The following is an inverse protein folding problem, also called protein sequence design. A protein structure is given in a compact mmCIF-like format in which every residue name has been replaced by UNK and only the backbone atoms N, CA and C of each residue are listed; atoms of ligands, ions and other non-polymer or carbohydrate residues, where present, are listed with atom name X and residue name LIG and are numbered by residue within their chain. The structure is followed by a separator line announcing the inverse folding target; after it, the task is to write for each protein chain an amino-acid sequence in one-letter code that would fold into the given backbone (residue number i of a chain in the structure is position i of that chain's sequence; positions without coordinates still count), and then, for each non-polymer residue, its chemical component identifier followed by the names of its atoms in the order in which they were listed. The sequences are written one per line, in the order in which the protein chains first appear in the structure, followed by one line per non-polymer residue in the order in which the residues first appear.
data_IF_395159889418
#
_entry.id   IF_395159889418
#
_cell.length_a   1.000
_cell.length_b   1.000
_cell.length_c   1.000
_cell.angle_alpha   90.00
_cell.angle_beta   90.00
_cell.angle_gamma   90.00
#
_symmetry.space_group_name_H-M   'P 1'
#
loop_
_entity.id
_entity.type
_entity.pdbx_description
1 polymer ?
#
# COMPACT_ATOMS: atom_id res chain seq x y z
N UNK A 1 13.74 -29.08 75.35
CA UNK A 1 14.08 -29.24 73.88
C UNK A 1 13.67 -27.97 73.04
N UNK A 2 13.92 -27.22 72.12
CA UNK A 2 13.30 -25.83 71.46
C UNK A 2 13.41 -26.64 69.96
N UNK A 3 11.75 -26.11 69.89
CA UNK A 3 11.49 -26.12 68.21
C UNK A 3 12.09 -25.63 67.08
N UNK A 4 12.96 -26.48 66.50
CA UNK A 4 13.43 -26.51 65.50
C UNK A 4 12.26 -25.77 64.36
N UNK A 5 12.53 -24.20 64.12
CA UNK A 5 11.97 -23.68 62.54
C UNK A 5 12.61 -24.53 61.33
N UNK A 6 11.71 -25.20 60.86
CA UNK A 6 11.94 -25.56 59.31
C UNK A 6 11.60 -24.34 58.62
N UNK A 7 12.67 -23.60 57.91
CA UNK A 7 12.54 -22.68 57.00
C UNK A 7 13.06 -23.35 55.76
N UNK A 8 12.13 -23.68 55.29
CA UNK A 8 12.18 -24.37 53.33
C UNK A 8 13.13 -23.64 52.86
N UNK A 9 14.54 -23.68 53.16
CA UNK A 9 15.49 -22.69 52.10
C UNK A 9 16.09 -23.43 50.75
N UNK A 10 15.15 -24.28 50.79
CA UNK A 10 15.92 -25.12 49.59
C UNK A 10 14.48 -24.65 48.05
N UNK A 11 15.63 -24.37 47.24
CA UNK A 11 14.49 -23.90 45.79
C UNK A 11 13.75 -25.13 45.52
N UNK A 12 12.74 -24.75 45.02
CA UNK A 12 12.06 -25.95 44.21
C UNK A 12 12.64 -26.45 43.10
N UNK A 13 12.75 -27.29 42.68
CA UNK A 13 13.33 -27.85 41.41
C UNK A 13 13.49 -27.37 40.15
N UNK A 14 12.24 -26.59 40.32
CA UNK A 14 11.45 -25.54 38.90
C UNK A 14 12.47 -23.88 38.97
N UNK A 15 13.08 -23.68 40.02
CA UNK A 15 13.40 -21.89 39.87
C UNK A 15 14.34 -22.09 38.90
N UNK A 16 15.44 -22.97 38.63
CA UNK A 16 16.72 -22.22 38.12
C UNK A 16 16.14 -22.16 36.23
N UNK A 17 15.56 -23.10 35.88
CA UNK A 17 14.85 -22.79 34.34
C UNK A 17 13.81 -21.76 34.09
N UNK A 18 13.38 -21.15 35.43
CA UNK A 18 12.55 -19.68 35.02
C UNK A 18 12.67 -18.55 35.10
N UNK A 19 14.11 -18.45 36.18
CA UNK A 19 15.00 -17.46 36.17
C UNK A 19 15.98 -17.37 34.88
N UNK A 20 16.45 -17.98 34.28
CA UNK A 20 16.89 -18.13 32.96
C UNK A 20 16.36 -17.76 31.76
N UNK A 21 15.05 -17.90 31.60
CA UNK A 21 14.04 -17.51 30.67
C UNK A 21 13.43 -16.14 31.05
N UNK A 22 13.33 -15.60 32.27
CA UNK A 22 13.73 -14.39 32.83
C UNK A 22 14.53 -12.96 32.38
N UNK A 23 16.09 -14.35 32.00
CA UNK A 23 17.04 -13.47 32.05
C UNK A 23 17.42 -13.05 30.25
N UNK A 24 16.60 -13.81 29.39
CA UNK A 24 16.57 -13.75 27.99
C UNK A 24 15.68 -12.88 27.49
N UNK A 25 14.33 -12.67 28.05
CA UNK A 25 13.28 -12.22 28.03
C UNK A 25 13.49 -10.25 29.09
N UNK A 26 14.15 -10.14 29.26
CA UNK A 26 15.17 -8.76 29.91
C UNK A 26 15.60 -8.63 28.69
N UNK A 27 16.93 -9.59 28.44
CA UNK A 27 17.81 -9.07 27.00
C UNK A 27 17.23 -9.02 25.88
N UNK A 28 15.94 -9.29 25.79
CA UNK A 28 14.97 -8.95 24.26
C UNK A 28 14.64 -7.29 24.70
N UNK A 29 14.06 -7.46 25.87
CA UNK A 29 13.29 -6.24 25.72
C UNK A 29 14.81 -4.79 25.33
N UNK A 30 15.80 -4.68 26.26
CA UNK A 30 16.70 -3.95 25.89
C UNK A 30 16.98 -4.07 24.50
N UNK A 31 16.88 -5.53 23.65
CA UNK A 31 17.32 -5.04 22.48
C UNK A 31 16.23 -4.24 21.46
N UNK A 32 15.06 -4.75 22.23
CA UNK A 32 13.98 -4.14 21.56
C UNK A 32 14.07 -2.36 21.65
N UNK A 33 14.33 -1.63 22.30
CA UNK A 33 14.48 -0.36 22.19
C UNK A 33 15.48 0.32 21.56
N UNK A 34 16.49 -1.07 21.22
CA UNK A 34 17.89 -0.64 19.95
C UNK A 34 17.05 -0.46 18.45
N UNK A 35 15.44 -1.57 18.34
CA UNK A 35 15.08 -1.24 17.24
C UNK A 35 14.90 0.23 16.62
N UNK A 36 15.04 0.63 15.33
CA UNK A 36 14.12 1.35 14.65
C UNK A 36 12.73 1.22 13.78
N UNK A 37 12.98 -0.09 13.58
CA UNK A 37 11.59 -0.31 12.60
C UNK A 37 10.88 -0.63 13.71
N UNK A 38 9.17 -0.68 13.50
CA UNK A 38 8.41 -0.75 14.19
C UNK A 38 8.02 -1.78 14.40
N UNK A 39 8.12 -2.95 13.31
CA UNK A 39 7.61 -4.09 13.16
C UNK A 39 8.54 -5.14 14.21
N UNK A 40 9.55 -4.53 14.27
CA UNK A 40 11.18 -5.81 14.27
C UNK A 40 10.99 -5.31 15.82
N UNK A 41 10.72 -3.89 16.49
CA UNK A 41 10.47 -3.67 17.80
C UNK A 41 9.18 -4.33 18.44
N UNK A 42 7.92 -4.67 18.12
CA UNK A 42 6.69 -5.23 18.13
C UNK A 42 6.63 -6.83 18.36
N UNK A 43 7.89 -7.21 17.29
CA UNK A 43 8.06 -8.84 17.11
C UNK A 43 8.53 -8.98 18.40
N UNK A 44 9.57 -8.47 18.22
CA UNK A 44 10.84 -9.24 19.78
C UNK A 44 10.19 -8.57 20.95
N UNK A 45 9.32 -7.99 21.00
CA UNK A 45 8.78 -7.54 22.47
C UNK A 45 7.52 -8.47 22.85
N UNK A 46 6.93 -9.21 21.46
CA UNK A 46 5.58 -10.38 21.70
C UNK A 46 6.58 -11.37 22.56
N UNK A 47 8.13 -11.47 21.69
CA UNK A 47 8.53 -12.61 21.63
C UNK A 47 9.38 -12.63 23.20
N UNK A 48 9.66 -11.50 23.82
CA UNK A 48 10.24 -11.16 25.38
C UNK A 48 9.41 -11.26 26.31
N UNK A 49 7.89 -11.04 25.98
CA UNK A 49 6.72 -11.51 27.03
C UNK A 49 6.20 -12.28 27.31
N UNK A 50 6.01 -13.47 25.60
CA UNK A 50 6.44 -14.89 26.00
C UNK A 50 6.95 -15.37 26.77
N UNK A 51 8.67 -15.30 26.88
CA UNK A 51 9.98 -15.40 27.67
C UNK A 51 9.10 -15.18 29.09
N UNK A 52 8.65 -14.26 29.24
CA UNK A 52 8.44 -13.80 30.95
C UNK A 52 7.46 -14.84 31.69
N UNK A 53 6.22 -15.02 30.96
CA UNK A 53 5.18 -15.97 31.27
C UNK A 53 5.41 -16.97 32.26
N UNK A 54 6.02 -18.09 32.28
CA UNK A 54 6.65 -19.29 32.73
C UNK A 54 6.85 -18.61 34.42
N UNK A 55 7.37 -17.07 34.39
CA UNK A 55 8.91 -17.43 35.28
C UNK A 55 7.33 -16.56 36.59
N UNK A 56 6.38 -16.02 36.03
CA UNK A 56 4.91 -15.36 36.95
C UNK A 56 4.12 -16.63 36.96
N UNK A 57 4.01 -17.85 35.84
CA UNK A 57 2.92 -18.84 36.17
C UNK A 57 3.11 -20.00 37.63
N UNK A 58 4.91 -20.26 37.75
CA UNK A 58 5.59 -21.12 38.57
C UNK A 58 5.86 -20.68 40.13
N UNK A 59 6.19 -18.97 39.70
CA UNK A 59 6.31 -18.60 41.16
C UNK A 59 5.06 -17.72 42.00
N UNK A 60 3.86 -18.34 41.25
CA UNK A 60 2.36 -17.24 42.05
C UNK A 60 2.14 -17.60 43.62
N UNK A 61 3.22 -19.20 44.17
CA UNK A 61 2.90 -19.18 45.11
C UNK A 61 3.80 -18.13 46.00
N UNK A 62 4.82 -18.15 45.97
CA UNK A 62 6.12 -17.78 46.73
C UNK A 62 5.78 -16.10 46.42
N UNK A 63 5.38 -15.19 45.55
CA UNK A 63 5.62 -14.11 45.19
C UNK A 63 3.75 -13.94 45.57
N UNK A 64 3.51 -13.33 46.85
CA UNK A 64 1.92 -12.88 47.25
C UNK A 64 0.65 -12.69 46.05
N UNK A 65 -0.15 -13.39 46.31
CA UNK A 65 -0.99 -13.56 45.45
C UNK A 65 -1.62 -12.16 44.71
N UNK A 66 -1.50 -11.41 45.64
CA UNK A 66 -1.54 -9.77 44.71
C UNK A 66 -0.45 -9.22 44.37
N UNK A 67 0.03 -9.63 43.51
CA UNK A 67 0.98 -9.54 42.29
C UNK A 67 1.00 -10.07 41.30
N UNK A 68 0.70 -11.77 41.76
CA UNK A 68 0.86 -12.66 40.29
C UNK A 68 -0.27 -12.32 39.37
N UNK A 69 -1.83 -12.56 39.34
CA UNK A 69 -2.90 -12.46 38.55
C UNK A 69 -2.42 -11.34 37.76
N UNK A 70 -2.17 -10.31 38.61
CA UNK A 70 -2.40 -8.54 38.05
C UNK A 70 -0.72 -9.15 36.61
N UNK A 71 0.06 -9.38 37.09
CA UNK A 71 1.46 -9.18 36.61
C UNK A 71 0.85 -9.77 35.07
N UNK A 72 0.76 -11.32 34.95
CA UNK A 72 0.02 -12.30 34.19
C UNK A 72 -0.92 -11.44 33.19
N UNK A 73 -2.18 -10.98 34.03
CA UNK A 73 -2.97 -10.15 33.28
C UNK A 73 -1.89 -8.67 32.37
N UNK A 74 -1.58 -8.37 32.82
CA UNK A 74 -0.36 -7.08 31.92
C UNK A 74 0.28 -7.80 30.76
N UNK A 75 1.13 -8.73 31.42
CA UNK A 75 1.75 -9.04 30.08
C UNK A 75 1.11 -9.90 28.92
N UNK A 76 -0.14 -10.51 29.21
CA UNK A 76 -1.34 -10.95 28.03
C UNK A 76 -1.72 -9.82 27.71
N UNK A 77 -2.50 -8.45 28.15
CA UNK A 77 -2.66 -7.42 27.90
C UNK A 77 -1.44 -6.35 26.74
N UNK A 78 -0.36 -6.77 27.12
CA UNK A 78 0.86 -5.94 26.41
C UNK A 78 1.15 -7.08 25.31
N UNK A 79 0.93 -8.60 25.08
CA UNK A 79 1.08 -9.10 23.50
C UNK A 79 -0.16 -9.12 22.60
N UNK A 80 -1.29 -9.16 23.55
CA UNK A 80 -2.46 -8.42 22.07
C UNK A 80 -2.20 -7.36 21.64
N UNK A 81 -2.10 -6.20 22.47
CA UNK A 81 -1.73 -5.02 21.87
C UNK A 81 -0.75 -4.72 20.72
N UNK A 82 0.40 -5.52 20.71
CA UNK A 82 1.71 -5.29 20.19
C UNK A 82 1.40 -6.84 18.86
N UNK A 83 0.40 -7.63 19.43
CA UNK A 83 0.24 -7.99 17.95
C UNK A 83 -1.21 -7.58 17.14
N UNK A 84 -1.94 -6.93 17.62
CA UNK A 84 -2.51 -5.96 17.19
C UNK A 84 -1.83 -4.87 16.35
N UNK A 85 -0.92 -4.09 17.32
CA UNK A 85 -0.49 -3.47 16.19
C UNK A 85 0.66 -3.69 14.77
N UNK A 86 0.80 -5.19 15.29
CA UNK A 86 2.32 -5.35 14.08
C UNK A 86 1.28 -6.31 13.16
N UNK A 87 -0.19 -7.10 13.28
CA UNK A 87 -1.11 -7.04 12.23
C UNK A 87 -1.80 -6.04 11.39
N UNK A 88 -1.66 -4.56 11.98
CA UNK A 88 -2.06 -3.59 11.68
C UNK A 88 -1.21 -3.10 10.30
N UNK A 89 0.52 -2.87 11.06
CA UNK A 89 1.64 -2.39 10.28
C UNK A 89 1.56 -3.74 8.81
N UNK A 90 1.44 -5.19 9.12
CA UNK A 90 1.57 -5.84 8.59
C UNK A 90 0.78 -6.05 7.10
N UNK A 91 -0.58 -6.03 7.68
CA UNK A 91 -1.74 -5.18 6.52
C UNK A 91 -1.48 -4.28 5.41
N UNK A 92 -0.67 -3.20 6.33
CA UNK A 92 -0.47 -1.77 5.73
C UNK A 92 0.56 -2.02 4.81
N UNK A 93 2.02 -2.88 5.17
CA UNK A 93 2.61 -3.58 4.22
C UNK A 93 2.54 -4.94 3.37
N UNK A 94 1.15 -5.26 2.87
CA UNK A 94 0.73 -6.35 2.36
C UNK A 94 0.95 -5.51 0.76
N UNK A 95 1.97 -6.22 -0.12
CA UNK A 95 1.68 -5.61 -1.48
C UNK A 95 0.42 -6.07 -1.96
N UNK A 96 -0.06 -4.76 -2.92
CA UNK A 96 -1.10 -5.12 -3.39
C UNK A 96 -1.09 -6.09 -4.66
N UNK A 97 -1.34 -7.15 -4.67
CA UNK A 97 -1.73 -7.97 -6.36
C UNK A 97 -2.16 -7.33 -7.15
N UNK A 98 -1.43 -6.95 -8.14
CA UNK A 98 -1.40 -6.13 -9.43
C UNK A 98 -1.61 -7.73 -10.16
N UNK A 99 -2.63 -7.30 -11.49
CA UNK A 99 -2.90 -8.10 -12.09
C UNK A 99 -2.24 -8.49 -13.60
N UNK A 100 -1.97 -9.28 -14.20
CA UNK A 100 -1.26 -9.36 -15.55
C UNK A 100 -1.16 -7.75 -16.34
N UNK A 101 -2.54 -7.48 -16.70
CA UNK A 101 -2.63 -5.99 -17.16
C UNK A 101 -2.22 -4.67 -16.39
N UNK A 102 -2.41 -4.46 -14.84
CA UNK A 102 -2.26 -3.75 -13.99
C UNK A 102 -1.11 -3.75 -13.91
N UNK A 103 -0.39 -5.04 -14.09
CA UNK A 103 0.97 -4.75 -13.59
C UNK A 103 1.71 -4.47 -14.96
N UNK A 104 1.84 -4.54 -16.37
CA UNK A 104 1.81 -3.51 -17.39
C UNK A 104 1.76 -2.26 -17.21
N UNK A 105 0.58 -1.89 -17.04
CA UNK A 105 0.24 -0.46 -17.05
C UNK A 105 1.40 0.43 -15.73
N UNK A 106 0.96 -0.10 -15.01
CA UNK A 106 2.04 0.25 -13.57
C UNK A 106 3.34 0.82 -14.50
N UNK A 107 4.65 -0.44 -14.80
CA UNK A 107 5.24 -0.41 -15.57
C UNK A 107 5.67 0.62 -16.48
N UNK A 108 4.53 0.62 -17.78
CA UNK A 108 4.72 1.49 -18.50
C UNK A 108 4.03 3.10 -18.23
N UNK A 109 3.05 3.01 -17.88
CA UNK A 109 2.03 4.57 -18.05
C UNK A 109 2.87 4.86 -16.53
N UNK A 110 2.24 4.37 -15.13
CA UNK A 110 2.26 4.75 -14.07
C UNK A 110 3.61 4.42 -13.22
N UNK A 111 4.53 4.38 -13.36
CA UNK A 111 5.46 4.17 -12.66
C UNK A 111 5.68 4.79 -11.54
N UNK A 112 5.84 6.18 -11.78
CA UNK A 112 6.00 7.50 -10.95
C UNK A 112 5.04 7.11 -9.72
N UNK A 113 4.15 6.42 -9.70
CA UNK A 113 3.67 6.27 -8.72
C UNK A 113 3.47 4.75 -8.02
N UNK A 114 3.34 4.95 -6.53
CA UNK A 114 2.84 3.13 -6.15
C UNK A 114 1.79 2.29 -6.39
N UNK A 115 2.06 0.96 -6.50
CA UNK A 115 0.80 0.28 -7.16
C UNK A 115 -0.68 0.67 -6.15
N UNK A 116 -0.50 0.91 -4.69
CA UNK A 116 -1.98 1.08 -4.26
C UNK A 116 -2.20 2.87 -4.69
N UNK A 117 -1.43 3.31 -5.13
CA UNK A 117 -2.35 4.93 -5.73
C UNK A 117 -2.24 5.15 -7.20
N UNK A 118 -2.10 4.04 -7.85
CA UNK A 118 -2.19 3.45 -9.76
C UNK A 118 -3.40 3.00 -9.17
N UNK A 119 -3.87 2.12 -8.34
CA UNK A 119 -5.19 1.59 -8.09
C UNK A 119 -6.33 2.09 -7.56
N UNK A 120 -5.99 3.18 -6.58
CA UNK A 120 -6.93 4.16 -6.56
C UNK A 120 -7.37 5.13 -7.53
N UNK A 121 -6.38 5.79 -8.87
CA UNK A 121 -6.45 6.64 -9.88
C UNK A 121 -7.47 5.79 -10.84
N UNK A 122 -7.10 4.37 -10.83
CA UNK A 122 -7.82 3.25 -11.56
C UNK A 122 -9.49 3.13 -11.20
N UNK A 123 -9.49 3.40 -10.01
CA UNK A 123 -11.06 3.12 -9.62
C UNK A 123 -12.03 3.57 -9.75
N UNK A 124 -11.64 5.23 -10.48
CA UNK A 124 -12.88 5.68 -11.30
C UNK A 124 -12.76 5.76 -12.84
N UNK A 125 -12.05 4.85 -13.01
CA UNK A 125 -11.86 4.76 -14.36
C UNK A 125 -13.02 3.42 -15.04
N UNK A 126 -13.39 3.68 -16.21
CA UNK A 126 -14.28 2.79 -17.04
C UNK A 126 -13.28 2.01 -18.43
N UNK A 127 -13.37 0.87 -18.10
CA UNK A 127 -13.01 0.05 -19.36
C UNK A 127 -14.13 0.58 -20.35
N UNK A 128 -13.55 0.95 -21.73
CA UNK A 128 -14.77 0.63 -23.02
C UNK A 128 -13.73 0.11 -24.34
N UNK A 129 -14.57 -0.21 -24.86
CA UNK A 129 -14.05 -1.31 -26.32
C UNK A 129 -14.94 -0.64 -27.36
N UNK A 130 -13.90 0.33 -28.80
CA UNK A 130 -14.49 0.31 -29.73
C UNK A 130 -14.10 -0.48 -30.86
N UNK A 131 -14.87 -0.54 -32.04
CA UNK A 131 -14.11 -1.07 -33.26
C UNK A 131 -13.45 0.01 -34.23
N UNK A 132 -12.60 -0.57 -34.93
CA UNK A 132 -12.13 -0.06 -36.41
C UNK A 132 -13.24 0.97 -36.70
N UNK A 133 -12.47 2.53 -37.04
CA UNK A 133 -12.92 3.55 -37.45
C UNK A 133 -13.73 4.19 -36.87
N UNK A 134 -14.38 4.10 -35.35
CA UNK A 134 -15.09 4.50 -34.10
C UNK A 134 -13.88 5.80 -34.17
N UNK A 135 -14.80 7.40 -33.54
CA UNK A 135 -14.11 8.38 -33.32
C UNK A 135 -14.25 8.56 -32.03
N UNK A 136 -13.03 8.53 -31.55
CA UNK A 136 -13.14 9.02 -29.73
C UNK A 136 -12.85 10.07 -29.03
N UNK A 137 -12.22 11.21 -30.00
CA UNK A 137 -12.61 12.51 -29.81
C UNK A 137 -12.20 13.36 -31.46
N UNK A 138 -13.43 13.91 -31.06
CA UNK A 138 -13.94 15.29 -32.49
C UNK A 138 -13.10 16.47 -32.38
N UNK A 139 -12.47 16.69 -33.26
CA UNK A 139 -12.00 18.22 -33.10
C UNK A 139 -13.21 19.16 -33.08
N UNK A 140 -12.38 20.15 -32.30
CA UNK A 140 -13.39 21.49 -31.50
C UNK A 140 -14.46 20.99 -30.68
N UNK A 141 -14.64 19.64 -30.17
CA UNK A 141 -14.97 19.23 -29.00
C UNK A 141 -14.08 19.62 -27.57
N UNK A 142 -15.03 19.43 -26.49
CA UNK A 142 -14.26 20.13 -25.15
C UNK A 142 -14.72 18.77 -24.43
N UNK A 143 -14.11 17.57 -24.58
CA UNK A 143 -14.12 16.12 -23.83
C UNK A 143 -14.05 16.62 -22.48
N UNK A 144 -14.85 16.49 -21.52
CA UNK A 144 -14.50 16.45 -20.23
C UNK A 144 -14.36 15.19 -19.90
N UNK A 145 -12.96 14.22 -20.02
CA UNK A 145 -12.73 13.19 -20.29
C UNK A 145 -11.42 12.71 -20.62
N UNK A 146 -10.79 12.15 -20.15
CA UNK A 146 -9.11 12.01 -20.05
C UNK A 146 -9.40 10.48 -20.35
N UNK A 147 -8.69 9.39 -21.87
CA UNK A 147 -8.79 8.20 -22.24
C UNK A 147 -7.08 8.06 -22.06
N UNK A 148 -6.98 6.48 -21.81
CA UNK A 148 -5.59 5.82 -21.40
C UNK A 148 -6.06 4.54 -22.95
N UNK A 149 -5.13 4.42 -23.98
CA UNK A 149 -5.14 3.37 -24.59
C UNK A 149 -4.57 2.07 -23.84
N UNK A 150 -5.28 1.01 -24.03
CA UNK A 150 -4.98 -0.27 -22.83
C UNK A 150 -4.50 -1.11 -23.96
N UNK A 151 -4.70 -1.43 -25.31
CA UNK A 151 -4.34 -2.71 -26.30
C UNK A 151 -5.29 -1.79 -27.40
N UNK A 152 -4.55 -2.02 -28.49
CA UNK A 152 -5.02 -1.31 -30.30
C UNK A 152 -4.32 0.21 -30.24
N UNK A 153 -4.71 0.39 -31.19
CA UNK A 153 -4.43 1.64 -31.63
C UNK A 153 -5.12 2.86 -32.34
N UNK A 154 -4.97 4.12 -32.81
CA UNK A 154 -5.79 4.98 -33.13
C UNK A 154 -4.77 6.14 -33.99
N UNK A 155 -5.27 6.56 -34.92
CA UNK A 155 -5.19 7.40 -35.76
C UNK A 155 -5.59 9.04 -35.13
N UNK A 156 -4.40 9.89 -35.30
CA UNK A 156 -4.46 11.18 -34.83
C UNK A 156 -4.96 12.23 -35.79
N UNK A 157 -5.65 12.68 -36.75
CA UNK A 157 -6.35 13.91 -38.08
C UNK A 157 -6.23 14.87 -37.35
N UNK A 158 -5.81 15.90 -38.24
CA UNK A 158 -5.88 17.24 -38.60
C UNK A 158 -5.89 18.22 -39.39
N UNK A 159 -7.57 18.38 -39.88
CA UNK A 159 -8.36 19.18 -41.22
C UNK A 159 -7.04 18.21 -42.45
N UNK A 160 -7.78 16.74 -42.23
CA UNK A 160 -7.15 15.92 -43.70
C UNK A 160 -5.45 15.19 -43.34
N UNK A 161 -5.19 15.81 -42.59
CA UNK A 161 -3.62 15.02 -42.48
C UNK A 161 -3.67 14.22 -41.54
N UNK A 162 -3.04 12.94 -41.33
CA UNK A 162 -2.70 12.09 -40.12
C UNK A 162 -1.35 13.24 -39.64
N UNK A 163 -1.48 12.91 -38.14
CA UNK A 163 -0.76 14.02 -37.67
C UNK A 163 0.38 12.84 -36.61
N UNK A 164 -0.06 11.69 -36.50
CA UNK A 164 0.58 10.63 -35.36
C UNK A 164 -0.48 9.59 -35.19
N UNK A 165 0.69 7.90 -34.96
CA UNK A 165 -0.25 7.38 -34.27
C UNK A 165 -0.26 7.35 -33.14
N UNK A 166 -1.17 6.87 -32.07
CA UNK A 166 -0.96 6.74 -30.78
C UNK A 166 -1.01 4.76 -30.38
N UNK A 167 -0.62 4.40 -29.40
CA UNK A 167 -0.81 3.13 -29.03
C UNK A 167 -1.01 2.82 -27.59
N UNK A 168 -1.11 1.59 -27.25
CA UNK A 168 -1.03 0.87 -26.29
C UNK A 168 0.04 2.23 -25.21
N UNK A 169 -0.65 2.56 -23.55
CA UNK A 169 0.19 3.67 -22.79
C UNK A 169 0.16 4.74 -23.07
N UNK A 170 -0.14 5.37 -24.36
CA UNK A 170 -0.40 6.61 -24.46
C UNK A 170 -1.91 6.78 -24.53
N UNK A 171 -1.95 8.36 -24.25
CA UNK A 171 -3.27 9.40 -23.62
C UNK A 171 -3.34 9.79 -24.44
N UNK A 172 -5.19 9.84 -24.55
CA UNK A 172 -5.64 10.44 -25.92
C UNK A 172 -7.06 11.99 -25.08
N UNK A 173 -6.86 12.74 -25.29
CA UNK A 173 -7.58 14.16 -25.21
C UNK A 173 -6.28 14.57 -23.55
N UNK A 174 -5.46 14.42 -23.61
CA UNK A 174 -4.64 14.99 -22.82
C UNK A 174 -4.35 16.62 -22.79
N UNK A 175 -4.64 17.54 -24.15
CA UNK A 175 -4.17 18.78 -24.17
C UNK A 175 -5.38 19.27 -23.58
N UNK A 176 -6.45 18.81 -24.16
CA UNK A 176 -8.00 19.31 -23.84
C UNK A 176 -7.95 19.06 -22.27
N UNK A 177 -7.85 17.99 -21.45
CA UNK A 177 -7.80 17.46 -20.22
C UNK A 177 -7.27 19.12 -19.66
N UNK A 178 -6.06 18.89 -19.46
CA UNK A 178 -4.82 19.91 -19.18
C UNK A 178 -5.46 21.14 -18.96
N UNK A 179 -5.53 21.67 -20.43
CA UNK A 179 -5.59 22.98 -20.76
C UNK A 179 -6.64 23.99 -20.65
N UNK A 180 -7.90 22.90 -20.83
CA UNK A 180 -9.28 23.09 -20.62
C UNK A 180 -9.48 23.97 -21.96
N UNK A 181 -8.73 23.47 -23.43
CA UNK A 181 -9.33 24.31 -24.34
C UNK A 181 -9.65 23.22 -25.06
N UNK A 182 -10.76 23.27 -26.62
CA UNK A 182 -11.16 22.37 -27.23
C UNK A 182 -10.25 21.88 -27.89
N UNK A 183 -10.52 20.12 -28.42
CA UNK A 183 -9.33 19.12 -28.75
C UNK A 183 -9.12 19.74 -30.26
N UNK A 184 -8.09 19.71 -30.50
CA UNK A 184 -7.15 20.08 -31.72
C UNK A 184 -7.24 19.08 -32.95
N UNK A 185 -8.02 18.02 -32.70
CA UNK A 185 -7.37 17.07 -33.51
C UNK A 185 -8.40 15.73 -33.23
N UNK A 186 -9.13 14.98 -34.52
CA UNK A 186 -10.07 13.92 -34.48
C UNK A 186 -9.12 12.85 -34.19
N UNK A 187 -9.58 11.83 -33.29
CA UNK A 187 -9.07 10.66 -33.00
C UNK A 187 -9.63 9.63 -33.08
N UNK A 188 -9.69 8.76 -33.87
CA UNK A 188 -9.98 7.75 -34.89
C UNK A 188 -9.32 6.12 -34.24
N UNK A 189 -9.83 5.50 -34.15
CA UNK A 189 -9.65 3.98 -34.07
C UNK A 189 -9.35 3.17 -35.33
N UNK A 190 -8.03 2.63 -35.23
CA UNK A 190 -7.50 2.12 -36.38
C UNK A 190 -7.31 0.32 -36.62
N UNK A 191 -7.29 0.25 -35.50
CA UNK A 191 -8.23 -1.32 -34.94
C UNK A 191 -9.18 -1.31 -33.98
N UNK A 192 -9.58 -2.81 -33.63
CA UNK A 192 -10.30 -3.10 -32.13
C UNK A 192 -9.56 -2.78 -31.01
N UNK A 193 -10.08 -1.63 -30.47
CA UNK A 193 -9.54 -1.06 -29.39
C UNK A 193 -9.92 -1.00 -28.20
N UNK A 194 -9.18 -1.39 -26.42
CA UNK A 194 -9.78 -1.53 -25.63
C UNK A 194 -9.12 -0.14 -24.83
N UNK A 195 -9.53 0.63 -24.31
CA UNK A 195 -9.22 1.87 -23.39
C UNK A 195 -10.20 2.01 -22.07
N UNK A 196 -9.20 3.12 -20.78
CA UNK A 196 -9.79 3.50 -19.85
C UNK A 196 -10.07 4.93 -20.33
N UNK A 197 -11.36 5.16 -19.79
CA UNK A 197 -11.62 6.57 -19.76
C UNK A 197 -12.45 6.92 -18.32
N UNK A 198 -11.64 8.72 -18.21
CA UNK A 198 -11.29 9.10 -16.40
C UNK A 198 -12.49 10.55 -16.96
N UNK A 199 -13.62 10.39 -16.50
CA UNK A 199 -14.30 12.17 -16.66
C UNK A 199 -13.59 13.07 -15.45
N UNK A 200 -13.55 14.15 -15.93
CA UNK A 200 -12.61 15.06 -14.98
C UNK A 200 -12.80 14.95 -13.55
N UNK A 201 -14.45 15.22 -13.56
CA UNK A 201 -15.26 15.28 -12.04
C UNK A 201 -14.45 14.05 -11.29
N UNK A 202 -14.11 13.13 -11.63
CA UNK A 202 -13.91 11.96 -10.60
C UNK A 202 -12.32 11.75 -10.56
N UNK A 203 -11.60 12.11 -11.25
CA UNK A 203 -10.21 12.75 -11.06
C UNK A 203 -9.87 13.86 -10.32
N UNK A 204 -10.66 15.00 -10.25
CA UNK A 204 -10.68 16.05 -9.72
C UNK A 204 -10.95 15.45 -8.26
N UNK A 205 -11.93 14.87 -7.99
CA UNK A 205 -12.36 14.60 -6.35
C UNK A 205 -11.50 13.75 -6.21
N UNK A 206 -10.50 12.71 -6.83
CA UNK A 206 -9.43 12.26 -6.17
C UNK A 206 -8.04 13.07 -5.58
N UNK A 207 -7.73 14.31 -6.72
CA UNK A 207 -7.15 14.92 -6.53
C UNK A 207 -7.36 16.28 -5.49
N UNK A 208 -8.46 16.64 -4.81
CA UNK A 208 -8.65 17.07 -3.63
C UNK A 208 -8.41 16.10 -2.34
N UNK A 209 -8.90 15.13 -2.35
CA UNK A 209 -8.34 14.01 -1.10
C UNK A 209 -7.09 13.96 -1.11
N UNK A 210 -6.05 13.86 -2.56
CA UNK A 210 -4.75 13.12 -2.51
C UNK A 210 -3.99 14.27 -3.13
N UNK A 211 -4.07 15.47 -3.03
CA UNK A 211 -3.04 16.68 -3.52
C UNK A 211 -1.70 16.08 -4.83
N UNK A 212 -0.52 14.79 -3.97
CA UNK A 212 0.16 14.77 -4.75
C UNK A 212 0.19 13.85 -5.76
N UNK A 213 -0.93 13.21 -5.68
CA UNK A 213 -1.21 12.47 -7.02
C UNK A 213 -1.94 13.25 -8.22
N UNK A 214 -1.91 14.66 -7.91
CA UNK A 214 -2.69 15.26 -9.13
C UNK A 214 -0.72 15.82 -10.07
N UNK A 215 0.13 16.02 -9.07
CA UNK A 215 1.60 16.56 -9.37
C UNK A 215 1.69 15.21 -10.55
N UNK A 216 1.62 14.04 -9.42
CA UNK A 216 2.21 12.95 -9.98
C UNK A 216 1.36 12.51 -11.71
N UNK A 217 0.15 12.72 -12.09
CA UNK A 217 -0.21 12.52 -12.97
C UNK A 217 0.03 13.74 -13.92
N UNK A 218 -0.03 14.88 -13.56
CA UNK A 218 0.62 15.64 -14.43
C UNK A 218 2.07 15.22 -15.04
N UNK A 219 2.86 15.07 -14.30
CA UNK A 219 4.12 14.40 -14.70
C UNK A 219 4.09 13.24 -15.55
N UNK A 220 3.32 12.44 -15.30
CA UNK A 220 3.16 11.15 -16.34
C UNK A 220 2.51 11.73 -17.68
N UNK A 221 1.28 12.48 -17.52
CA UNK A 221 0.65 13.09 -18.52
C UNK A 221 2.10 14.16 -19.83
N UNK A 222 2.46 14.54 -18.98
CA UNK A 222 3.62 15.54 -19.56
C UNK A 222 4.71 15.30 -20.50
N UNK A 223 5.28 13.69 -19.41
CA UNK A 223 6.41 12.86 -19.82
C UNK A 223 5.60 12.22 -21.42
N UNK A 224 4.44 11.81 -21.46
CA UNK A 224 3.65 11.45 -22.28
C UNK A 224 3.77 12.20 -23.41
N UNK A 225 3.39 13.12 -23.42
CA UNK A 225 3.31 14.40 -24.20
C UNK A 225 4.77 14.41 -24.89
N UNK A 226 5.96 14.66 -24.34
CA UNK A 226 7.49 14.88 -24.73
C UNK A 226 7.48 13.84 -25.60
N UNK A 227 7.33 12.68 -24.99
CA UNK A 227 7.50 11.75 -26.07
C UNK A 227 7.23 11.09 -27.72
N UNK A 228 5.42 11.82 -27.49
CA UNK A 228 4.72 12.02 -28.73
C UNK A 228 4.99 13.06 -29.72
N UNK A 229 6.22 14.46 -29.00
CA UNK A 229 6.33 15.30 -29.68
C UNK A 229 7.86 14.92 -30.45
N UNK A 230 8.81 14.29 -29.45
CA UNK A 230 10.03 13.10 -30.13
C UNK A 230 9.58 11.76 -31.68
N UNK A 231 8.54 11.69 -31.55
CA UNK A 231 8.20 10.45 -33.13
C UNK A 231 8.17 11.50 -33.81
#
# INVERSE_FOLDING_TARGET
MPQSWNIPFFPSEHEPMSAGLLLVANMLFCLSYMMRDMAYLRVITIVAAFFTLPYFYFQIDSLYSALGWPMIFIVIAFIVINAFNLTVLLLQRRAVSLDQRQSWLHQHTFQMLSPREMLKILQPSVIRRCEAGETLVRQGEQPNRLILILDGAVHVHTSDTERATLRSGDFVGEMSFITGKPSSADVVASEPLDYLIWRRGDLESIYKRMPHLKDAMQSIIGADMARKLAR
#
